data_IF_923172252781
#
_entry.id   IF_923172252781
#
_cell.length_a   1.000
_cell.length_b   1.000
_cell.length_c   1.000
_cell.angle_alpha   90.00
_cell.angle_beta   90.00
_cell.angle_gamma   90.00
#
_symmetry.space_group_name_H-M   'P 1'
#
loop_
_entity.id
_entity.type
_entity.pdbx_description
1 polymer ?
#
# COMPACT_ATOMS: atom_id res chain seq x y z
N UNK A 1 4.81 -8.80 -10.31
CA UNK A 1 5.36 -8.00 -9.27
C UNK A 1 6.55 -8.51 -8.98
N UNK A 2 7.59 -7.70 -8.92
CA UNK A 2 9.16 -8.23 -8.52
C UNK A 2 9.47 -7.95 -6.88
N UNK A 3 8.37 -7.67 -5.89
CA UNK A 3 8.30 -7.36 -4.74
C UNK A 3 7.96 -8.65 -3.89
N UNK A 4 8.30 -8.98 -2.55
CA UNK A 4 8.31 -9.51 -1.99
C UNK A 4 7.04 -10.63 -1.54
N UNK A 5 7.15 -11.36 -2.79
CA UNK A 5 5.60 -12.00 -2.47
C UNK A 5 4.67 -12.46 -1.10
N UNK A 6 5.43 -12.72 -0.35
CA UNK A 6 5.20 -12.94 1.17
C UNK A 6 4.98 -12.59 1.93
N UNK A 7 5.86 -11.20 1.71
CA UNK A 7 5.88 -10.25 2.49
C UNK A 7 4.65 -9.23 2.43
N UNK A 8 4.32 -8.87 1.41
CA UNK A 8 3.26 -8.39 0.67
C UNK A 8 1.73 -9.49 1.02
N UNK A 9 1.70 -10.85 0.73
CA UNK A 9 0.54 -10.98 0.97
C UNK A 9 0.27 -11.27 2.56
N UNK A 10 1.70 -10.85 3.63
CA UNK A 10 1.46 -10.93 5.30
C UNK A 10 0.77 -9.96 5.43
N UNK A 11 1.21 -8.52 4.69
CA UNK A 11 0.52 -7.61 5.21
C UNK A 11 -0.97 -7.10 4.93
N UNK A 12 -1.29 -7.76 3.38
CA UNK A 12 -2.75 -7.68 3.17
C UNK A 12 -4.04 -9.20 4.03
N UNK A 13 -3.39 -10.02 4.49
CA UNK A 13 -3.97 -10.69 5.84
C UNK A 13 -4.18 -9.99 7.28
N UNK A 14 -3.26 -9.42 7.40
CA UNK A 14 -3.05 -8.24 8.59
C UNK A 14 -4.24 -7.55 8.46
N UNK A 15 -4.11 -7.01 7.12
CA UNK A 15 -5.26 -5.73 6.84
C UNK A 15 -6.47 -6.18 6.84
N UNK A 16 -6.41 -7.53 6.20
CA UNK A 16 -7.68 -8.17 6.51
C UNK A 16 -8.53 -8.52 7.86
N UNK A 17 -7.71 -9.15 8.47
CA UNK A 17 -7.93 -9.24 9.94
C UNK A 17 -8.19 -8.26 10.61
N UNK A 18 -7.61 -6.74 10.43
CA UNK A 18 -8.03 -5.71 10.52
C UNK A 18 -9.38 -4.75 10.59
N UNK A 19 -9.61 -5.30 9.24
CA UNK A 19 -10.91 -4.94 8.50
C UNK A 19 -12.02 -5.52 9.26
N UNK A 20 -11.91 -6.76 9.50
CA UNK A 20 -12.97 -7.86 10.05
C UNK A 20 -12.75 -7.15 11.72
N UNK A 21 -11.89 -6.82 11.98
CA UNK A 21 -12.23 -6.53 13.74
C UNK A 21 -13.25 -5.07 13.69
N UNK A 22 -12.64 -4.26 12.59
CA UNK A 22 -13.19 -2.67 12.38
C UNK A 22 -14.81 -2.77 12.50
N UNK A 23 -15.38 -4.18 11.58
CA UNK A 23 -16.52 -4.25 11.18
C UNK A 23 -17.29 -4.91 12.34
N UNK A 24 -16.86 -5.86 13.53
CA UNK A 24 -17.43 -6.49 14.71
C UNK A 24 -17.08 -5.05 15.47
N UNK A 25 -16.39 -4.22 15.44
CA UNK A 25 -16.38 -2.69 16.57
C UNK A 25 -17.51 -1.37 16.09
N UNK A 26 -18.01 -1.89 14.76
CA UNK A 26 -19.58 -1.05 14.36
C UNK A 26 -20.97 -1.67 14.47
N UNK A 27 -20.37 -2.79 14.39
CA UNK A 27 -21.86 -4.09 14.90
C UNK A 27 -22.14 -3.49 16.50
N UNK A 28 -20.92 -3.58 17.30
CA UNK A 28 -21.04 -3.65 18.47
C UNK A 28 -21.21 -2.66 19.07
N UNK A 29 -21.36 -1.13 18.26
CA UNK A 29 -21.72 0.17 18.66
C UNK A 29 -20.58 1.19 19.55
N UNK A 30 -19.02 0.52 19.30
CA UNK A 30 -18.10 0.91 19.83
C UNK A 30 -17.79 2.35 19.55
N UNK A 31 -17.00 2.92 20.36
CA UNK A 31 -16.57 3.90 20.46
C UNK A 31 -16.08 4.72 19.73
N UNK A 32 -16.51 6.28 18.64
CA UNK A 32 -16.14 6.55 17.54
C UNK A 32 -14.83 6.31 17.33
N UNK A 33 -13.82 6.94 18.05
CA UNK A 33 -12.62 6.78 17.88
C UNK A 33 -11.50 5.87 18.38
N UNK A 34 -12.01 4.90 18.63
CA UNK A 34 -11.76 3.78 18.82
C UNK A 34 -11.11 3.05 17.38
N UNK A 35 -13.32 3.19 16.71
CA UNK A 35 -12.85 2.21 15.56
C UNK A 35 -11.87 3.13 14.71
N UNK A 36 -12.08 4.46 14.55
CA UNK A 36 -11.17 5.62 13.82
C UNK A 36 -10.13 5.61 13.66
N UNK A 37 -9.42 5.08 14.94
CA UNK A 37 -8.15 4.78 15.21
C UNK A 37 -7.61 3.21 14.59
N UNK A 38 -8.08 1.97 14.72
CA UNK A 38 -7.91 0.93 14.20
C UNK A 38 -8.40 0.96 12.89
N UNK A 39 -9.12 1.69 11.75
CA UNK A 39 -8.73 2.32 10.32
C UNK A 39 -7.58 2.75 10.04
N UNK A 40 -7.33 4.07 10.73
CA UNK A 40 -5.90 4.55 10.28
C UNK A 40 -4.81 3.44 10.46
N UNK A 41 -4.93 2.82 11.62
CA UNK A 41 -3.73 1.36 11.38
C UNK A 41 -3.56 0.78 10.80
N UNK A 42 -5.51 0.38 10.06
CA UNK A 42 -5.08 -0.98 8.31
C UNK A 42 -4.86 0.37 7.20
N UNK A 43 -4.93 1.50 7.17
CA UNK A 43 -4.70 2.28 6.68
C UNK A 43 -3.16 2.32 6.30
N UNK A 44 -2.16 2.66 7.30
CA UNK A 44 -0.76 2.72 8.03
C UNK A 44 -0.35 1.48 6.78
N UNK A 45 -1.01 0.12 7.41
CA UNK A 45 -0.21 -1.15 7.20
C UNK A 45 -0.18 -1.04 5.30
N UNK A 46 -1.78 -0.82 4.90
CA UNK A 46 -1.77 -0.76 3.64
C UNK A 46 -1.04 0.00 2.60
N UNK A 47 -0.79 1.42 3.09
CA UNK A 47 0.55 1.99 3.10
C UNK A 47 1.70 1.58 2.75
N UNK A 48 2.39 0.78 4.19
CA UNK A 48 3.74 0.10 3.83
C UNK A 48 3.54 -0.53 2.97
N UNK A 49 2.37 -1.55 2.75
CA UNK A 49 2.47 -2.70 1.74
C UNK A 49 2.71 -1.91 -0.03
N UNK A 50 1.83 -1.13 -0.06
CA UNK A 50 1.62 -0.13 -1.20
C UNK A 50 3.24 0.31 -1.58
N UNK A 51 3.92 1.27 -1.03
CA UNK A 51 5.44 1.48 -0.74
C UNK A 51 6.51 0.56 -1.02
N UNK A 52 6.23 -0.75 -0.77
CA UNK A 52 7.25 -1.78 -0.57
C UNK A 52 6.48 -1.98 -1.84
N UNK A 53 5.69 -2.27 -2.70
CA UNK A 53 4.76 -3.04 -4.23
C UNK A 53 5.94 -1.96 -4.97
N UNK A 54 5.55 -0.71 -4.88
CA UNK A 54 5.89 0.96 -6.00
C UNK A 54 7.41 0.82 -5.64
N UNK A 55 8.17 0.60 -4.26
CA UNK A 55 9.66 0.50 -4.35
C UNK A 55 10.36 -0.60 -5.11
N UNK A 56 9.90 -1.50 -4.91
CA UNK A 56 10.65 -2.97 -5.98
C UNK A 56 10.13 -2.73 -7.25
N UNK A 57 8.88 -1.76 -7.76
CA UNK A 57 8.22 -2.01 -9.32
C UNK A 57 9.58 -0.51 -9.46
N UNK A 58 10.13 0.13 -8.73
CA UNK A 58 11.14 1.24 -9.23
C UNK A 58 12.22 1.06 -9.41
N UNK A 59 12.85 -0.02 -8.35
CA UNK A 59 14.31 0.19 -8.56
C UNK A 59 14.47 -1.19 -9.82
N UNK A 60 13.47 -2.05 -10.41
CA UNK A 60 13.96 -2.97 -11.29
C UNK A 60 13.65 -1.98 -12.29
N UNK A 61 12.23 -1.18 -12.32
CA UNK A 61 12.35 -0.28 -13.63
C UNK A 61 13.56 -0.04 -14.18
N UNK A 62 13.94 1.06 -13.63
CA UNK A 62 15.13 1.73 -13.45
C UNK A 62 16.21 0.97 -13.64
N UNK A 63 16.99 -0.56 -13.41
CA UNK A 63 17.85 -0.70 -13.56
C UNK A 63 17.57 -1.58 -15.01
N UNK A 64 16.64 -1.72 -15.74
CA UNK A 64 16.50 -2.49 -17.06
C UNK A 64 16.08 -1.72 -18.03
N UNK A 65 15.60 -0.10 -17.84
CA UNK A 65 15.22 0.91 -18.71
C UNK A 65 16.54 1.43 -19.59
N UNK A 66 16.58 1.32 -20.72
CA UNK A 66 17.48 2.02 -21.72
C UNK A 66 17.40 3.73 -21.74
N UNK A 67 17.96 3.98 -22.13
CA UNK A 67 18.11 5.25 -21.70
C UNK A 67 17.29 6.30 -22.63
N UNK A 68 17.00 5.50 -24.03
CA UNK A 68 15.82 6.46 -24.61
C UNK A 68 14.09 6.56 -24.11
N UNK A 69 13.94 5.46 -23.52
CA UNK A 69 12.82 5.06 -22.38
C UNK A 69 12.74 6.00 -21.30
N UNK A 70 13.81 6.86 -20.52
CA UNK A 70 13.77 6.87 -19.39
C UNK A 70 12.89 8.24 -18.61
N UNK A 71 12.44 8.72 -19.74
CA UNK A 71 11.58 9.87 -19.78
C UNK A 71 10.40 9.33 -19.47
N UNK A 72 9.74 8.68 -20.24
CA UNK A 72 8.38 7.99 -20.19
C UNK A 72 8.50 7.13 -18.75
N UNK A 73 9.40 6.84 -18.24
CA UNK A 73 9.43 6.02 -17.68
C UNK A 73 9.33 7.04 -15.94
N UNK A 74 9.86 8.14 -16.21
CA UNK A 74 9.77 9.17 -15.08
C UNK A 74 8.26 9.25 -14.55
N UNK A 75 7.70 9.83 -16.09
CA UNK A 75 6.38 10.04 -16.45
C UNK A 75 5.24 9.62 -15.60
N UNK A 76 5.83 7.79 -15.97
CA UNK A 76 5.02 6.85 -15.44
C UNK A 76 5.07 6.96 -13.88
N UNK A 77 6.28 7.44 -13.36
CA UNK A 77 6.48 6.95 -11.56
C UNK A 77 6.01 8.62 -10.92
N UNK A 78 5.68 10.01 -11.67
CA UNK A 78 4.88 10.63 -11.21
C UNK A 78 3.76 10.72 -11.01
N UNK A 79 3.54 9.55 -11.89
CA UNK A 79 1.17 10.16 -11.64
C UNK A 79 1.46 8.50 -10.65
N UNK A 80 2.18 7.60 -10.35
CA UNK A 80 2.08 6.64 -9.41
C UNK A 80 2.40 7.42 -7.58
N UNK A 81 3.39 8.34 -7.41
CA UNK A 81 3.47 9.04 -6.31
C UNK A 81 2.41 10.45 -6.36
N UNK A 82 1.15 11.00 -7.45
CA UNK A 82 0.74 11.71 -7.06
C UNK A 82 -0.72 10.36 -6.66
N UNK A 83 -0.98 9.06 -6.65
CA UNK A 83 -1.60 8.94 -6.08
C UNK A 83 -1.67 8.13 -4.71
N UNK A 84 0.19 8.47 -4.56
CA UNK A 84 -0.18 8.21 -2.91
C UNK A 84 -0.13 9.26 -1.78
N UNK A 85 -0.77 10.58 -2.45
CA UNK A 85 -0.38 11.29 -1.67
C UNK A 85 -1.91 12.32 -1.46
N UNK A 86 -2.90 11.09 -1.38
CA UNK A 86 -4.57 11.28 -1.26
C UNK A 86 -4.78 10.16 0.39
#
# INVERSE_FOLDING_TARGET
>A
MKANHKQISRYIQIARGQLDGVLKMIENDEYCVDVSNQILATISLLKKANTEILSAHLTNCFRECPSSELEEKVDEIKKLIDRMTI
#
